data_IF_878360045476
#
_entry.id   IF_878360045476
#
_cell.length_a   1.000
_cell.length_b   1.000
_cell.length_c   1.000
_cell.angle_alpha   90.00
_cell.angle_beta   90.00
_cell.angle_gamma   90.00
#
_symmetry.space_group_name_H-M   'P 1'
#
loop_
_entity.id
_entity.type
_entity.pdbx_description
1 polymer ?
#
# COMPACT_ATOMS: atom_id res chain seq x y z
N UNK A 1 62.62 -21.73 4.31
CA UNK A 1 61.27 -21.49 5.73
C UNK A 1 61.13 -20.35 5.15
N UNK A 2 60.13 -19.94 5.69
CA UNK A 2 59.40 -18.63 5.35
C UNK A 2 58.49 -18.71 4.04
N UNK A 3 57.34 -18.20 3.48
CA UNK A 3 56.57 -17.30 4.16
C UNK A 3 54.75 -17.79 3.94
N UNK A 4 54.40 -17.70 4.83
CA UNK A 4 52.68 -18.25 4.47
C UNK A 4 52.28 -16.46 4.16
N UNK A 5 51.59 -16.48 3.51
CA UNK A 5 50.64 -15.16 2.99
C UNK A 5 49.67 -15.40 2.57
N UNK A 6 48.47 -15.97 2.90
CA UNK A 6 47.07 -16.37 3.43
C UNK A 6 46.61 -14.91 3.49
N UNK A 7 45.94 -13.78 3.02
CA UNK A 7 45.14 -13.40 3.41
C UNK A 7 45.12 -12.20 2.95
N UNK A 8 43.68 -11.68 1.83
CA UNK A 8 43.73 -10.59 1.82
C UNK A 8 42.15 -10.94 1.01
N UNK A 9 41.57 -11.37 2.23
CA UNK A 9 40.00 -11.44 1.90
C UNK A 9 39.49 -10.21 1.19
N UNK A 10 39.27 -10.70 0.14
CA UNK A 10 38.37 -9.64 -1.02
C UNK A 10 37.09 -9.03 -0.29
N UNK A 11 37.47 -7.34 -0.06
CA UNK A 11 36.32 -6.71 0.29
C UNK A 11 35.36 -6.90 -0.77
N UNK A 12 34.61 -7.32 -0.52
CA UNK A 12 32.94 -7.15 -1.77
C UNK A 12 32.74 -5.84 -2.44
N UNK A 13 32.62 -5.65 -3.43
CA UNK A 13 32.31 -4.84 -4.19
C UNK A 13 30.95 -4.96 -3.85
N UNK A 14 30.09 -3.64 -3.84
CA UNK A 14 28.96 -3.11 -3.84
C UNK A 14 27.98 -4.33 -5.27
N UNK A 15 27.34 -5.03 -4.34
CA UNK A 15 26.43 -5.73 -5.98
C UNK A 15 25.11 -5.15 -6.24
N UNK A 16 24.80 -4.38 -7.48
CA UNK A 16 24.21 -4.45 -7.92
C UNK A 16 22.84 -5.30 -8.53
N UNK A 17 21.57 -5.18 -8.13
CA UNK A 17 20.45 -6.80 -8.62
C UNK A 17 19.39 -5.68 -9.14
N UNK A 18 18.87 -5.81 -10.57
CA UNK A 18 18.07 -5.43 -10.97
C UNK A 18 16.47 -5.44 -10.11
N UNK A 19 16.31 -6.52 -9.18
CA UNK A 19 15.22 -5.94 -8.71
C UNK A 19 15.58 -4.95 -7.54
N UNK A 20 17.35 -4.65 -6.98
CA UNK A 20 16.93 -3.09 -6.18
C UNK A 20 16.55 -2.14 -6.99
N UNK A 21 17.71 -2.15 -8.24
CA UNK A 21 16.93 -0.81 -8.70
C UNK A 21 15.79 -0.16 -8.88
N UNK A 22 14.80 -1.17 -9.03
CA UNK A 22 13.06 -1.15 -8.88
C UNK A 22 13.15 -1.01 -7.54
N UNK A 23 13.55 -0.20 -6.52
CA UNK A 23 13.37 0.46 -5.48
C UNK A 23 13.46 1.76 -5.65
N UNK A 24 14.53 2.40 -6.63
CA UNK A 24 14.60 3.77 -6.56
C UNK A 24 13.71 4.86 -6.94
N UNK A 25 13.51 5.84 -6.65
CA UNK A 25 12.44 6.46 -6.62
C UNK A 25 10.97 6.52 -6.18
N UNK A 26 10.89 5.46 -5.36
CA UNK A 26 10.02 4.82 -4.34
C UNK A 26 9.83 5.34 -2.87
N UNK A 27 8.89 5.72 -2.78
CA UNK A 27 8.32 6.60 -1.51
C UNK A 27 8.14 5.36 -0.14
N UNK A 28 8.33 5.27 0.77
CA UNK A 28 7.83 3.95 1.89
C UNK A 28 6.33 4.61 2.53
N UNK A 29 5.30 3.59 2.43
CA UNK A 29 4.30 3.85 2.51
C UNK A 29 3.37 3.49 3.71
N UNK A 30 4.27 2.33 4.40
CA UNK A 30 4.27 1.73 5.52
C UNK A 30 5.40 1.12 5.70
N UNK A 31 5.32 0.93 7.45
CA UNK A 31 6.17 -0.13 8.27
C UNK A 31 5.42 -0.84 9.24
N UNK A 32 5.78 -2.08 8.89
CA UNK A 32 5.09 -2.97 10.28
C UNK A 32 5.88 -4.02 10.80
N UNK A 33 5.57 -3.55 11.97
CA UNK A 33 6.40 -4.70 13.09
C UNK A 33 5.67 -5.81 13.52
N UNK A 34 6.28 -6.71 14.44
CA UNK A 34 5.36 -8.80 14.70
C UNK A 34 6.36 -8.94 14.89
N UNK A 35 6.07 -10.52 15.74
CA UNK A 35 6.75 -11.19 16.14
C UNK A 35 7.83 -11.53 15.55
N UNK A 36 7.59 -11.94 14.05
CA UNK A 36 8.14 -12.71 12.90
C UNK A 36 9.15 -11.49 12.26
N UNK A 37 8.80 -10.30 12.27
CA UNK A 37 9.97 -9.68 11.91
C UNK A 37 9.82 -8.08 11.63
N UNK A 38 10.24 -7.17 10.59
CA UNK A 38 9.73 -5.85 10.57
C UNK A 38 9.40 -5.84 8.65
N UNK A 39 8.34 -4.99 8.59
CA UNK A 39 8.19 -5.10 7.13
C UNK A 39 7.97 -3.39 6.62
N UNK A 40 9.08 -3.15 5.35
CA UNK A 40 8.93 -1.66 4.87
C UNK A 40 8.02 -2.27 3.69
N UNK A 41 7.22 -1.21 3.45
CA UNK A 41 5.88 -1.39 2.12
C UNK A 41 6.48 -0.29 1.32
N UNK A 42 6.93 -0.16 0.35
CA UNK A 42 6.68 1.03 -0.49
C UNK A 42 5.41 1.38 -1.64
N UNK A 43 5.63 2.40 -2.36
CA UNK A 43 4.12 2.91 -3.06
C UNK A 43 3.98 1.99 -3.60
N UNK A 44 4.54 1.37 -4.35
CA UNK A 44 4.50 0.21 -5.60
C UNK A 44 4.60 -1.23 -5.09
N UNK A 45 4.30 -1.12 -3.68
CA UNK A 45 4.59 -2.50 -3.30
C UNK A 45 4.98 -3.45 -3.09
N UNK A 46 5.96 -3.30 -3.07
CA UNK A 46 7.69 -3.70 -2.61
C UNK A 46 7.39 -3.73 -1.54
N UNK A 47 8.20 -5.01 -0.67
CA UNK A 47 7.78 -5.47 0.44
C UNK A 47 9.27 -5.84 1.12
N UNK A 48 9.99 -5.08 1.81
CA UNK A 48 10.97 -5.10 2.59
C UNK A 48 10.97 -6.60 3.61
N UNK A 49 11.06 -7.72 4.36
CA UNK A 49 10.98 -8.34 4.81
C UNK A 49 12.40 -8.50 5.67
N UNK A 50 12.31 -8.46 6.91
CA UNK A 50 13.44 -8.97 7.95
C UNK A 50 13.33 -9.02 9.08
N UNK A 51 14.21 -9.58 10.00
CA UNK A 51 13.76 -9.67 11.23
C UNK A 51 14.25 -8.63 11.88
N UNK A 52 15.19 -7.79 11.68
CA UNK A 52 15.19 -6.49 12.20
C UNK A 52 15.84 -5.48 11.21
N UNK A 53 15.01 -4.04 11.12
CA UNK A 53 15.57 -3.31 10.35
C UNK A 53 16.42 -2.08 11.16
N UNK A 54 17.36 -1.67 11.06
CA UNK A 54 18.02 -0.46 11.78
C UNK A 54 17.60 0.64 10.70
N UNK A 55 17.81 1.84 11.61
CA UNK A 55 17.75 3.53 11.03
C UNK A 55 19.03 4.66 11.80
N UNK A 56 19.99 4.11 10.47
CA UNK A 56 21.17 5.64 11.26
C UNK A 56 20.73 6.67 10.09
N UNK A 57 20.40 7.95 11.34
CA UNK A 57 20.02 9.45 11.16
C UNK A 57 21.36 10.43 11.67
N UNK A 58 21.74 10.38 10.47
CA UNK A 58 23.39 11.37 10.93
C UNK A 58 22.89 12.97 11.27
N UNK A 59 21.49 13.24 12.03
CA UNK A 59 21.42 14.44 12.75
C UNK A 59 21.32 13.94 13.91
N UNK A 60 21.26 12.39 14.46
CA UNK A 60 21.20 12.12 15.65
C UNK A 60 22.94 12.07 16.27
N UNK A 61 23.23 12.56 17.50
CA UNK A 61 24.64 12.59 17.86
C UNK A 61 24.71 11.13 18.62
N UNK A 62 23.79 10.19 18.37
CA UNK A 62 24.22 8.96 18.67
C UNK A 62 24.76 7.88 17.49
N UNK A 63 26.00 7.10 18.23
CA UNK A 63 26.61 6.23 17.41
C UNK A 63 25.61 4.93 17.35
N UNK A 64 24.65 4.79 17.45
CA UNK A 64 23.29 3.93 17.81
C UNK A 64 22.59 3.72 16.36
N UNK A 65 22.72 2.93 15.60
CA UNK A 65 21.93 2.87 14.53
C UNK A 65 20.22 2.22 14.95
N UNK A 66 19.48 2.78 15.44
CA UNK A 66 18.17 2.88 16.19
C UNK A 66 16.97 1.55 15.17
N UNK A 67 15.94 1.06 16.20
CA UNK A 67 15.38 -0.31 15.08
C UNK A 67 14.03 0.89 14.92
N UNK A 68 13.74 -0.15 13.63
CA UNK A 68 12.33 0.52 12.71
C UNK A 68 11.16 0.37 13.49
N UNK A 69 10.39 1.18 13.94
CA UNK A 69 8.72 1.08 14.12
C UNK A 69 7.69 1.12 13.48
N UNK A 70 6.29 -0.14 13.72
CA UNK A 70 5.55 0.58 13.63
C UNK A 70 4.86 2.08 13.07
N UNK A 71 4.90 2.22 11.66
CA UNK A 71 4.23 3.35 11.20
C UNK A 71 5.44 4.52 11.40
N UNK A 72 7.00 4.00 11.71
CA UNK A 72 8.02 4.99 11.91
C UNK A 72 7.98 6.29 10.93
N UNK A 73 7.27 7.47 11.85
CA UNK A 73 7.48 8.46 11.20
C UNK A 73 8.99 9.22 10.35
N UNK A 74 10.15 8.43 10.74
CA UNK A 74 11.21 8.89 9.79
C UNK A 74 11.35 8.53 8.71
N UNK A 75 11.04 7.22 8.81
CA UNK A 75 10.62 6.13 7.54
C UNK A 75 9.77 6.58 6.36
N UNK A 76 8.41 6.74 7.01
CA UNK A 76 7.18 6.64 6.11
C UNK A 76 7.12 8.40 5.53
N UNK A 77 6.96 8.20 4.51
CA UNK A 77 7.19 9.20 3.50
C UNK A 77 8.51 9.63 3.01
N UNK A 78 9.52 9.26 3.30
CA UNK A 78 10.86 8.80 2.85
C UNK A 78 11.25 8.29 1.25
N UNK A 79 12.01 8.87 0.18
CA UNK A 79 11.80 8.05 -0.59
C UNK A 79 13.57 7.47 -1.14
N UNK A 80 13.43 6.43 -1.37
CA UNK A 80 14.39 5.73 -1.68
C UNK A 80 15.35 6.31 -2.97
N UNK A 81 17.02 6.48 -2.90
CA UNK A 81 17.23 7.41 -3.61
C UNK A 81 18.52 5.90 -4.24
N UNK A 82 18.80 5.23 -3.19
CA UNK A 82 19.60 3.86 -3.99
C UNK A 82 19.59 3.00 -2.95
N UNK A 83 19.92 1.88 -3.50
CA UNK A 83 19.55 0.52 -3.02
C UNK A 83 20.74 -0.52 -3.36
N UNK A 84 21.99 -0.97 -2.55
CA UNK A 84 23.02 -2.06 -2.31
C UNK A 84 22.66 -2.88 -1.37
N UNK A 85 23.45 -3.89 -2.24
CA UNK A 85 23.63 -4.89 -1.19
C UNK A 85 25.27 -5.51 -1.43
N UNK A 86 26.02 -5.74 -0.13
CA UNK A 86 27.41 -6.03 0.00
C UNK A 86 27.37 -7.00 1.23
N UNK A 87 27.76 -8.24 1.29
CA UNK A 87 28.02 -9.48 1.95
C UNK A 87 26.61 -10.01 1.98
N UNK A 88 25.83 -9.91 1.39
CA UNK A 88 24.70 -10.29 2.14
C UNK A 88 23.69 -9.02 3.02
N UNK A 89 24.36 -7.95 3.49
CA UNK A 89 23.94 -7.12 4.32
C UNK A 89 22.84 -5.80 3.10
N UNK A 90 21.84 -5.66 3.07
CA UNK A 90 20.96 -4.81 2.24
C UNK A 90 20.94 -3.13 2.80
N UNK A 91 21.48 -2.60 2.26
CA UNK A 91 21.35 -0.95 2.50
C UNK A 91 20.94 0.20 1.49
N UNK A 92 19.29 0.47 2.66
CA UNK A 92 19.22 1.82 1.23
C UNK A 92 19.29 3.29 2.03
N UNK A 93 19.29 4.35 0.62
CA UNK A 93 19.83 5.31 0.90
C UNK A 93 17.98 6.16 1.13
N UNK A 94 17.37 7.00 1.99
CA UNK A 94 16.57 7.31 1.97
C UNK A 94 17.15 9.00 1.69
N UNK A 95 16.14 9.60 1.13
CA UNK A 95 15.81 11.16 1.34
C UNK A 95 14.75 11.43 1.91
N UNK A 96 14.57 12.02 3.42
CA UNK A 96 13.56 12.42 3.65
C UNK A 96 13.63 14.13 4.44
N UNK A 97 12.28 14.88 4.55
CA UNK A 97 12.79 16.23 5.12
C UNK A 97 13.59 16.48 6.25
N UNK A 98 14.22 15.04 7.03
CA UNK A 98 14.93 15.83 7.75
C UNK A 98 16.58 15.82 7.56
N UNK A 99 16.92 15.41 6.00
CA UNK A 99 17.66 15.31 5.61
C UNK A 99 17.95 13.86 4.94
N UNK A 100 19.57 12.97 4.36
CA UNK A 100 19.48 11.51 4.11
C UNK A 100 19.61 10.95 5.29
N UNK A 101 18.89 9.61 5.27
CA UNK A 101 18.87 8.06 6.30
C UNK A 101 19.34 7.65 5.66
N UNK A 102 19.88 6.49 6.37
CA UNK A 102 20.58 5.40 5.96
C UNK A 102 19.50 4.18 6.67
N UNK A 103 19.02 3.36 5.62
CA UNK A 103 17.96 2.10 6.32
C UNK A 103 18.88 0.64 6.00
N UNK A 104 18.95 -0.15 6.99
CA UNK A 104 20.44 -1.04 7.00
C UNK A 104 19.37 -2.67 7.23
N UNK A 105 19.45 -3.81 6.87
CA UNK A 105 19.34 -4.92 7.25
C UNK A 105 20.13 -6.01 6.68
N UNK A 106 20.61 -6.90 7.93
CA UNK A 106 21.55 -8.29 7.83
C UNK A 106 20.56 -9.19 7.26
N UNK A 107 21.60 -10.29 6.72
CA UNK A 107 21.37 -11.13 5.77
C UNK A 107 20.46 -12.07 6.49
N UNK A 108 19.82 -12.85 5.63
CA UNK A 108 17.97 -13.56 6.28
C UNK A 108 16.75 -12.44 5.95
N UNK A 109 17.15 -11.60 4.99
CA UNK A 109 15.91 -10.80 4.27
C UNK A 109 15.67 -10.90 3.26
N UNK A 110 13.94 -11.08 2.62
CA UNK A 110 13.02 -11.55 1.85
C UNK A 110 12.67 -9.57 1.16
N UNK A 111 12.83 -9.72 -0.05
CA UNK A 111 12.61 -8.25 -1.12
C UNK A 111 11.35 -9.11 -1.50
N UNK A 112 9.81 -8.83 -1.65
CA UNK A 112 8.99 -9.21 -2.34
C UNK A 112 8.00 -8.05 -3.49
N UNK A 113 8.14 -8.02 -4.14
CA UNK A 113 7.61 -7.13 -5.41
C UNK A 113 6.29 -7.61 -5.95
N UNK A 114 5.73 -6.97 -7.21
CA UNK A 114 4.60 -6.61 -7.86
C UNK A 114 5.09 -8.00 -8.53
N UNK A 115 3.93 -8.73 -9.45
CA UNK A 115 3.84 -9.99 -10.06
C UNK A 115 4.58 -10.98 -9.68
N UNK A 116 4.75 -11.07 -8.18
CA UNK A 116 5.72 -12.03 -7.85
C UNK A 116 7.21 -12.08 -7.38
N UNK A 117 7.75 -11.10 -7.86
CA UNK A 117 8.81 -10.47 -7.72
C UNK A 117 9.69 -10.90 -6.62
N UNK A 118 10.49 -11.72 -6.79
CA UNK A 118 11.45 -12.03 -5.27
C UNK A 118 12.66 -12.00 -5.31
N UNK A 119 13.74 -11.10 -4.21
CA UNK A 119 14.73 -11.18 -4.14
C UNK A 119 14.64 -11.68 -2.23
N UNK A 120 15.84 -12.77 -2.29
CA UNK A 120 15.78 -13.41 -0.80
C UNK A 120 17.45 -13.50 -0.68
N UNK A 121 17.71 -13.49 0.75
CA UNK A 121 19.66 -13.78 1.17
C UNK A 121 19.24 -14.55 1.86
N UNK A 122 19.42 -15.73 2.26
CA UNK A 122 19.36 -16.60 3.14
C UNK A 122 19.86 -16.16 4.71
N UNK A 123 20.52 -17.14 5.79
CA UNK A 123 21.66 -16.38 7.04
C UNK A 123 23.14 -16.91 6.34
N UNK A 124 23.39 -17.54 5.55
CA UNK A 124 24.23 -17.82 5.07
C UNK A 124 25.14 -16.98 3.54
N UNK A 125 24.13 -15.80 3.68
CA UNK A 125 24.46 -15.24 2.65
C UNK A 125 24.14 -14.91 0.99
N UNK A 126 23.96 -16.55 1.49
CA UNK A 126 23.38 -16.87 0.10
C UNK A 126 21.92 -16.20 -0.91
N UNK A 127 22.11 -15.91 -2.40
CA UNK A 127 21.45 -14.90 -2.92
C UNK A 127 20.07 -15.78 -3.45
N UNK A 128 19.09 -15.46 -3.73
CA UNK A 128 18.44 -16.16 -4.77
C UNK A 128 16.75 -15.16 -5.24
N UNK A 129 16.65 -15.26 -6.51
CA UNK A 129 15.87 -14.32 -7.70
C UNK A 129 14.69 -14.78 -8.21
N UNK A 130 13.87 -14.64 -8.11
CA UNK A 130 12.67 -14.98 -9.14
C UNK A 130 12.10 -13.03 -9.94
N UNK A 131 12.10 -13.29 -11.01
CA UNK A 131 12.01 -11.88 -12.17
C UNK A 131 10.02 -11.53 -11.75
N UNK A 132 10.12 -10.50 -11.73
CA UNK A 132 8.28 -10.04 -11.98
C UNK A 132 7.64 -11.10 -13.18
N UNK A 133 6.63 -11.55 -12.79
CA UNK A 133 5.62 -12.57 -13.63
C UNK A 133 4.54 -11.30 -14.41
N UNK A 134 3.59 -12.39 -15.38
CA UNK A 134 2.19 -11.57 -15.38
C UNK A 134 1.61 -10.65 -14.17
N UNK A 135 0.80 -9.81 -14.75
CA UNK A 135 -0.40 -9.16 -14.26
C UNK A 135 -0.98 -10.45 -13.56
N UNK A 136 -1.51 -9.51 -11.91
CA UNK A 136 -2.04 -10.64 -11.83
C UNK A 136 -3.47 -9.72 -11.18
N UNK A 137 -3.58 -8.78 -11.30
CA UNK A 137 -4.90 -8.07 -10.64
C UNK A 137 -5.51 -7.07 -12.16
N UNK A 138 -4.63 -6.95 -12.90
CA UNK A 138 -5.04 -6.40 -14.70
C UNK A 138 -4.54 -7.04 -15.35
N UNK A 139 -5.19 -8.33 -15.71
CA UNK A 139 -4.83 -9.31 -16.91
C UNK A 139 -6.24 -8.83 -18.05
N UNK A 140 -6.09 -9.23 -18.80
CA UNK A 140 -6.55 -8.67 -20.01
C UNK A 140 -8.68 -9.45 -19.95
N UNK A 141 -8.87 -10.85 -19.36
CA UNK A 141 -9.78 -11.16 -19.26
C UNK A 141 -10.14 -10.35 -17.86
N UNK A 142 -9.65 -10.41 -16.75
CA UNK A 142 -10.05 -9.62 -15.58
C UNK A 142 -10.60 -8.15 -15.94
N UNK A 143 -9.71 -7.33 -16.79
CA UNK A 143 -10.34 -6.17 -17.36
C UNK A 143 -11.55 -6.09 -17.59
N UNK A 144 -11.58 -6.23 -18.39
CA UNK A 144 -12.74 -7.09 -19.13
C UNK A 144 -13.91 -7.16 -18.47
N UNK A 145 -13.98 -8.60 -17.42
CA UNK A 145 -15.19 -8.85 -16.72
C UNK A 145 -15.37 -7.19 -15.74
N UNK A 146 -14.54 -6.66 -15.42
CA UNK A 146 -14.65 -5.51 -14.35
C UNK A 146 -15.32 -4.39 -15.24
N UNK A 147 -15.16 -4.08 -16.82
CA UNK A 147 -15.52 -3.55 -16.99
C UNK A 147 -17.24 -3.56 -17.54
N UNK A 148 -17.26 -5.35 -17.99
CA UNK A 148 -18.24 -5.61 -18.04
C UNK A 148 -19.35 -5.78 -16.29
N UNK A 149 -18.97 -5.52 -15.91
CA UNK A 149 -19.53 -5.49 -14.04
C UNK A 149 -20.72 -4.88 -14.23
N UNK A 150 -21.89 -5.70 -13.05
CA UNK A 150 -22.71 -4.16 -12.74
C UNK A 150 -22.57 -3.67 -11.51
N UNK A 151 -22.94 -2.87 -10.97
CA UNK A 151 -22.60 -2.05 -9.73
C UNK A 151 -23.41 -2.92 -9.19
N UNK A 152 -22.48 -3.25 -7.78
CA UNK A 152 -23.04 -3.24 -6.27
C UNK A 152 -23.51 -2.45 -5.78
N UNK A 153 -24.56 -2.61 -4.43
CA UNK A 153 -24.77 -1.81 -3.65
C UNK A 153 -23.98 -1.02 -2.49
N UNK A 154 -22.28 -2.05 -2.59
CA UNK A 154 -21.42 -1.67 -1.64
C UNK A 154 -20.63 -0.39 -2.49
N UNK A 155 -20.48 -0.86 -4.15
CA UNK A 155 -20.08 0.67 -4.85
C UNK A 155 -20.64 1.45 -5.22
N UNK A 156 -22.39 1.34 -5.25
CA UNK A 156 -22.58 2.57 -4.76
C UNK A 156 -22.74 3.16 -3.56
N UNK A 157 -22.53 2.92 -2.63
CA UNK A 157 -22.26 3.68 -1.77
C UNK A 157 -21.07 4.24 -1.20
N UNK A 158 -20.13 3.61 -2.02
CA UNK A 158 -18.94 4.35 -2.12
C UNK A 158 -18.90 5.68 -3.12
N UNK A 159 -19.46 5.28 -4.49
CA UNK A 159 -19.50 6.26 -5.21
C UNK A 159 -20.09 7.23 -4.46
N UNK A 160 -21.26 7.29 -3.59
CA UNK A 160 -22.33 8.09 -2.95
C UNK A 160 -20.87 9.36 -1.84
N UNK A 161 -20.33 8.50 -1.63
CA UNK A 161 -19.57 9.38 -0.61
C UNK A 161 -18.35 10.08 -1.22
N UNK A 162 -17.88 9.61 -2.59
CA UNK A 162 -17.48 10.71 -3.52
C UNK A 162 -18.17 12.03 -4.08
N UNK A 163 -19.33 11.98 -4.07
CA UNK A 163 -19.55 13.10 -4.22
C UNK A 163 -19.40 14.80 -3.54
N UNK A 164 -18.82 14.58 -2.39
CA UNK A 164 -18.67 15.56 -1.26
C UNK A 164 -17.40 15.65 -1.13
N UNK A 165 -16.41 15.10 -1.41
CA UNK A 165 -14.94 14.66 -1.32
C UNK A 165 -14.18 13.56 -1.85
N UNK A 166 -13.11 13.73 -1.77
CA UNK A 166 -12.29 12.52 -2.86
C UNK A 166 -12.23 11.26 -1.99
N UNK A 167 -12.54 9.79 -2.50
CA UNK A 167 -12.11 8.95 -1.74
C UNK A 167 -10.33 8.28 -1.86
N UNK A 168 -10.19 7.53 -0.68
CA UNK A 168 -9.24 6.88 -0.37
C UNK A 168 -9.23 5.56 0.09
N UNK A 169 -8.60 4.42 0.34
CA UNK A 169 -8.89 3.48 0.54
C UNK A 169 -9.22 3.05 1.83
N UNK A 170 -9.05 3.70 2.78
CA UNK A 170 -10.12 3.67 4.44
C UNK A 170 -11.12 4.19 4.01
N UNK A 171 -11.51 4.36 3.17
CA UNK A 171 -13.67 4.76 2.20
C UNK A 171 -13.71 3.43 2.31
N UNK A 172 -12.74 2.47 1.37
CA UNK A 172 -13.31 1.31 0.58
C UNK A 172 -13.60 0.32 1.85
N UNK A 173 -12.08 0.77 2.82
CA UNK A 173 -12.37 -0.37 4.24
C UNK A 173 -13.52 -0.19 5.07
N UNK A 174 -14.10 1.26 5.22
CA UNK A 174 -15.11 1.52 5.81
C UNK A 174 -16.58 1.06 5.31
N UNK A 175 -16.73 1.47 4.10
CA UNK A 175 -17.85 0.43 3.27
C UNK A 175 -17.93 -0.91 3.39
N UNK A 176 -16.72 -1.82 3.16
CA UNK A 176 -16.40 -3.30 3.45
C UNK A 176 -16.91 -3.33 5.06
N UNK A 177 -16.13 -2.91 5.65
CA UNK A 177 -16.62 -3.08 7.23
C UNK A 177 -18.27 -2.67 7.49
N UNK A 178 -18.88 -1.90 6.84
CA UNK A 178 -20.49 -1.80 7.26
C UNK A 178 -21.30 -3.02 6.04
N UNK A 179 -20.61 -3.32 5.24
CA UNK A 179 -21.16 -4.78 4.29
C UNK A 179 -21.09 -6.01 5.12
N UNK A 180 -20.08 -6.16 6.38
CA UNK A 180 -20.03 -7.21 6.77
C UNK A 180 -18.87 -7.73 6.92
N UNK A 181 -17.93 -7.27 6.53
CA UNK A 181 -16.33 -7.64 6.13
C UNK A 181 -15.72 -7.74 7.37
N UNK A 182 -15.33 -9.16 7.99
CA UNK A 182 -14.67 -8.97 9.35
C UNK A 182 -13.54 -9.32 9.37
N UNK A 183 -12.78 -10.23 8.70
CA UNK A 183 -11.57 -11.02 8.62
C UNK A 183 -10.72 -10.06 7.75
N UNK A 184 -8.89 -9.92 8.24
CA UNK A 184 -8.66 -8.88 7.19
C UNK A 184 -8.60 -9.68 5.52
N UNK A 185 -8.35 -10.79 5.09
CA UNK A 185 -8.94 -11.35 4.28
C UNK A 185 -9.84 -11.36 3.38
N UNK A 186 -10.98 -11.10 3.97
CA UNK A 186 -11.91 -10.67 3.16
C UNK A 186 -11.18 -9.11 2.59
N UNK A 187 -10.77 -8.69 3.58
CA UNK A 187 -10.46 -6.47 2.77
C UNK A 187 -9.36 -6.93 1.68
N UNK A 188 -8.19 -7.57 1.94
CA UNK A 188 -7.40 -8.34 1.00
C UNK A 188 -7.85 -8.41 -0.02
N UNK A 189 -9.00 -9.53 -0.28
CA UNK A 189 -9.58 -9.83 -1.55
C UNK A 189 -11.03 -8.95 -2.07
N UNK A 190 -11.64 -8.01 -0.99
CA UNK A 190 -12.46 -7.24 -2.13
C UNK A 190 -11.95 -6.02 -2.06
N UNK A 191 -11.46 -5.64 -0.92
CA UNK A 191 -10.73 -4.07 -1.46
C UNK A 191 -10.17 -3.67 -3.07
N UNK A 192 -9.46 -4.31 -3.66
CA UNK A 192 -8.71 -4.06 -4.30
C UNK A 192 -9.41 -4.32 -5.06
N UNK A 193 -10.23 -5.38 -5.74
CA UNK A 193 -11.92 -5.72 -6.99
C UNK A 193 -12.55 -5.12 -6.54
N UNK A 194 -13.02 -4.03 -5.85
CA UNK A 194 -14.41 -3.16 -5.56
C UNK A 194 -13.24 -1.81 -6.24
N UNK A 195 -12.39 -1.47 -6.47
CA UNK A 195 -11.68 -0.34 -6.98
C UNK A 195 -11.25 -0.42 -8.38
N UNK A 196 -10.58 -1.67 -8.70
CA UNK A 196 -10.83 -2.34 -10.13
C UNK A 196 -11.95 -1.94 -10.55
N UNK A 197 -13.17 -2.45 -10.55
CA UNK A 197 -14.47 -2.62 -11.28
C UNK A 197 -14.62 -0.88 -11.21
N UNK A 198 -14.43 -0.12 -10.27
CA UNK A 198 -15.25 1.13 -10.43
C UNK A 198 -14.07 1.64 -11.69
N UNK A 199 -12.68 1.39 -11.27
CA UNK A 199 -11.89 2.30 -12.30
C UNK A 199 -12.08 1.72 -13.88
N UNK A 200 -12.51 0.53 -13.94
CA UNK A 200 -12.64 -0.31 -15.15
C UNK A 200 -13.88 0.11 -16.08
N UNK A 201 -14.79 0.74 -15.09
CA UNK A 201 -16.03 1.38 -15.72
C UNK A 201 -15.83 2.16 -15.71
N UNK A 202 -14.59 3.24 -15.64
CA UNK A 202 -14.52 4.43 -15.61
C UNK A 202 -15.15 5.50 -15.06
N UNK A 203 -15.95 5.05 -13.78
CA UNK A 203 -16.66 5.91 -12.24
C UNK A 203 -15.79 6.54 -11.97
N UNK A 204 -14.60 6.10 -11.43
CA UNK A 204 -13.23 7.00 -10.89
C UNK A 204 -11.84 7.22 -11.80
N UNK A 205 -11.39 8.03 -11.66
CA UNK A 205 -9.80 8.19 -11.48
C UNK A 205 -8.77 8.00 -10.13
N UNK A 206 -7.78 7.10 -10.61
CA UNK A 206 -6.48 7.55 -9.56
C UNK A 206 -6.09 8.32 -9.61
N UNK A 207 -5.30 9.28 -8.56
CA UNK A 207 -4.47 10.26 -8.54
C UNK A 207 -3.68 10.14 -6.96
N UNK A 208 -3.05 11.69 -6.60
CA UNK A 208 -2.61 12.48 -5.57
C UNK A 208 -3.33 13.58 -5.32
N UNK A 209 -3.60 13.83 -4.26
CA UNK A 209 -3.77 15.08 -3.63
C UNK A 209 -2.96 16.00 -2.76
N UNK A 210 -2.45 17.03 -3.71
CA UNK A 210 -1.51 17.98 -3.11
C UNK A 210 -1.59 19.47 -3.05
N UNK A 211 -1.56 20.14 -1.89
CA UNK A 211 -2.30 21.04 -1.71
C UNK A 211 -4.11 21.59 -2.17
N UNK A 212 -4.28 20.37 -1.83
CA UNK A 212 -5.62 20.56 -1.95
C UNK A 212 -6.47 20.34 -3.38
N UNK A 213 -5.51 20.14 -4.15
CA UNK A 213 -5.83 20.03 -5.40
C UNK A 213 -5.37 18.04 -5.60
N UNK A 214 -6.62 17.22 -6.66
CA UNK A 214 -6.20 16.79 -7.44
C UNK A 214 -5.44 16.40 -8.62
N UNK A 215 -4.65 15.38 -8.66
CA UNK A 215 -4.14 15.31 -9.86
C UNK A 215 -3.91 13.71 -10.40
N UNK A 216 -4.57 13.54 -11.76
CA UNK A 216 -4.73 12.28 -12.17
C UNK A 216 -3.33 11.76 -12.42
N UNK A 217 -3.33 10.45 -12.23
CA UNK A 217 -1.98 9.19 -12.65
C UNK A 217 -1.54 9.69 -13.95
N UNK A 218 -0.68 9.38 -14.99
CA UNK A 218 -0.92 9.88 -16.24
C UNK A 218 -0.35 8.26 -16.46
N UNK A 219 -1.00 6.94 -16.45
CA UNK A 219 -0.56 6.41 -16.40
C UNK A 219 -1.65 4.84 -17.18
N UNK A 220 -1.75 4.10 -17.70
CA UNK A 220 -2.53 3.31 -18.38
C UNK A 220 -3.54 2.33 -17.21
N UNK A 221 -4.48 2.02 -17.45
CA UNK A 221 -5.57 1.70 -16.50
C UNK A 221 -5.11 0.32 -15.84
N UNK A 222 -4.68 -0.53 -16.95
CA UNK A 222 -3.93 -1.79 -16.71
C UNK A 222 -3.01 -1.55 -15.08
N UNK A 223 -1.88 -0.65 -15.53
CA UNK A 223 -1.07 -0.63 -14.45
C UNK A 223 -1.64 0.05 -12.95
N UNK A 224 -2.75 0.81 -13.03
CA UNK A 224 -3.37 1.50 -12.26
C UNK A 224 -3.88 0.19 -11.00
N UNK A 225 -4.62 -0.56 -12.00
CA UNK A 225 -5.35 -1.67 -11.29
C UNK A 225 -4.18 -2.50 -10.39
N UNK A 226 -3.07 -2.84 -11.86
CA UNK A 226 -1.58 -3.62 -10.88
C UNK A 226 -0.81 -3.22 -9.82
N UNK A 227 -1.57 -1.83 -9.86
CA UNK A 227 -0.21 -0.85 -8.97
C UNK A 227 -0.96 -1.01 -7.28
N UNK A 228 -2.76 -0.85 -7.72
CA UNK A 228 -3.31 -0.52 -6.28
C UNK A 228 -3.88 -2.11 -5.56
N UNK A 229 -3.68 -3.10 -6.28
CA UNK A 229 -4.00 -4.39 -6.14
C UNK A 229 -2.60 -5.02 -5.69
N UNK A 230 -1.67 -4.79 -6.23
CA UNK A 230 0.12 -5.03 -5.13
C UNK A 230 0.30 -3.83 -4.23
N UNK A 231 -0.35 -3.05 -4.18
CA UNK A 231 0.26 -2.52 -3.16
C UNK A 231 -1.06 -2.65 -1.94
N UNK A 232 -2.05 -3.00 -2.09
CA UNK A 232 -3.01 -3.10 -1.23
C UNK A 232 -2.51 -4.32 -0.50
N UNK A 233 -2.55 -5.57 -1.41
CA UNK A 233 -1.47 -6.89 -0.69
C UNK A 233 -0.25 -6.80 0.38
N UNK A 234 0.41 -5.72 -0.17
CA UNK A 234 1.34 -5.55 0.18
C UNK A 234 1.43 -4.79 1.88
N UNK A 235 0.39 -3.88 1.66
CA UNK A 235 0.17 -3.52 3.51
C UNK A 235 -0.77 -4.51 3.97
N UNK A 236 -1.68 -5.27 3.53
CA UNK A 236 -2.11 -5.95 4.44
C UNK A 236 -3.80 -5.60 4.80
N UNK A 237 -4.98 -6.37 4.99
CA UNK A 237 -5.87 -6.43 5.82
C UNK A 237 -6.91 -5.05 5.34
N UNK A 238 -7.44 -4.46 6.61
CA UNK A 238 -8.16 -3.24 6.85
C UNK A 238 -6.95 -1.83 7.12
N UNK A 239 -5.90 -2.28 6.27
CA UNK A 239 -4.84 -1.18 7.18
C UNK A 239 -4.76 -0.23 6.20
N UNK A 240 -5.27 0.03 5.05
CA UNK A 240 -5.07 0.85 3.61
C UNK A 240 -5.52 1.90 4.20
N UNK A 241 -5.01 3.17 4.17
CA UNK A 241 -5.49 4.67 4.82
C UNK A 241 -5.45 5.77 3.59
N UNK A 242 -5.89 6.84 3.68
CA UNK A 242 -5.59 8.02 3.10
C UNK A 242 -3.60 7.60 2.85
N UNK A 243 -3.45 8.32 1.75
CA UNK A 243 -2.03 8.55 1.09
C UNK A 243 -1.19 7.34 0.87
N UNK A 244 -1.74 6.51 1.36
CA UNK A 244 -0.94 5.06 1.26
C UNK A 244 -0.93 4.07 -0.13
N UNK A 245 -1.99 4.54 -0.75
CA UNK A 245 -2.02 4.13 -2.05
C UNK A 245 -2.52 5.06 -3.21
N UNK A 246 -3.82 5.32 -3.15
CA UNK A 246 -3.91 6.33 -4.17
C UNK A 246 -4.91 7.25 -3.21
N UNK A 247 -5.77 8.58 -4.22
CA UNK A 247 -6.61 9.20 -3.78
C UNK A 247 -7.28 9.07 -5.14
N UNK A 248 -9.17 8.93 -4.94
CA UNK A 248 -9.71 9.14 -6.14
C UNK A 248 -10.82 9.77 -6.42
N UNK A 249 -11.05 10.32 -7.59
CA UNK A 249 -11.96 11.53 -8.05
C UNK A 249 -13.48 10.79 -9.05
N UNK A 250 -14.29 11.16 -8.48
CA UNK A 250 -15.16 10.77 -9.24
C UNK A 250 -15.02 11.28 -10.95
N UNK A 251 -15.80 10.64 -11.82
CA UNK A 251 -15.51 11.35 -13.04
C UNK A 251 -16.99 11.57 -13.50
N UNK A 252 -17.36 12.34 -14.64
CA UNK A 252 -18.37 12.62 -14.95
C UNK A 252 -19.71 11.10 -15.17
N UNK A 253 -18.95 10.43 -15.49
CA UNK A 253 -19.53 9.10 -15.54
C UNK A 253 -19.69 8.60 -13.87
N UNK A 254 -18.99 8.70 -13.81
CA UNK A 254 -19.47 8.31 -12.05
C UNK A 254 -20.56 8.97 -11.47
N UNK A 255 -20.43 10.31 -11.22
CA UNK A 255 -21.07 11.76 -10.65
C UNK A 255 -22.47 10.79 -11.26
N UNK A 256 -23.00 10.75 -12.88
CA UNK A 256 -24.34 10.04 -13.38
C UNK A 256 -24.21 8.80 -12.75
N UNK A 257 -23.14 8.17 -12.86
CA UNK A 257 -23.86 6.81 -11.89
C UNK A 257 -24.94 7.14 -10.68
N UNK A 258 -24.51 7.85 -9.93
CA UNK A 258 -25.46 7.95 -8.52
C UNK A 258 -26.94 9.21 -8.72
N UNK A 259 -26.71 9.68 -9.60
CA UNK A 259 -27.92 10.03 -10.14
C UNK A 259 -27.33 11.74 -9.75
N UNK A 260 -28.62 12.69 -10.26
CA UNK A 260 -28.52 14.25 -9.95
C UNK A 260 -29.55 14.25 -8.13
N UNK A 261 -29.36 14.90 -7.33
CA UNK A 261 -29.92 14.78 -6.28
C UNK A 261 -31.03 14.84 -6.67
N UNK A 262 -32.40 14.53 -7.44
CA UNK A 262 -33.63 14.51 -7.26
C UNK A 262 -33.60 14.22 -6.08
N UNK A 263 -35.11 15.22 -5.19
CA UNK A 263 -35.11 15.16 -4.04
C UNK A 263 -35.63 13.77 -3.90
N UNK A 264 -35.08 12.46 -3.38
CA UNK A 264 -35.69 11.55 -2.86
C UNK A 264 -36.48 11.30 -1.49
N UNK A 265 -37.95 11.50 -1.80
CA UNK A 265 -39.19 11.66 -1.16
C UNK A 265 -38.13 11.27 0.12
N UNK A 266 -38.78 12.26 1.50
CA UNK A 266 -39.03 12.15 2.62
C UNK A 266 -40.03 11.25 3.03
N UNK A 267 -39.15 9.82 3.05
CA UNK A 267 -40.29 8.97 3.61
C UNK A 267 -42.03 9.46 3.59
N UNK A 268 -42.94 9.49 3.80
CA UNK A 268 -44.53 9.90 3.96
C UNK A 268 -44.28 9.34 5.52
N UNK A 269 -44.31 10.09 6.17
CA UNK A 269 -44.28 10.62 8.00
C UNK A 269 -45.49 9.42 7.69
N UNK A 270 -45.07 8.54 8.84
CA UNK A 270 -46.57 7.79 9.72
C UNK A 270 -46.54 8.53 11.26
N UNK A 271 -47.19 9.76 10.97
CA UNK A 271 -48.18 9.98 12.31
C UNK A 271 -48.84 9.33 12.60
N UNK A 272 -48.77 8.68 13.64
CA UNK A 272 -50.11 8.21 14.65
C UNK A 272 -49.61 7.15 14.70
N UNK A 273 -48.99 6.41 15.68
CA UNK A 273 -49.51 5.37 16.47
C UNK A 273 -49.47 6.36 18.17
N UNK A 274 -50.27 7.39 18.53
CA UNK A 274 -50.16 6.99 20.18
C UNK A 274 -50.88 5.77 20.69
N UNK A 275 -50.04 5.46 21.93
CA UNK A 275 -50.81 4.51 22.90
C UNK A 275 -50.33 4.92 24.41
N UNK A 276 -50.93 5.24 25.40
CA UNK A 276 -50.38 5.98 26.28
C UNK A 276 -49.90 4.84 27.67
N UNK A 277 -49.10 5.24 27.92
CA UNK A 277 -48.74 4.74 29.17
C UNK A 277 -47.99 3.62 29.68
N UNK A 278 -46.77 3.42 30.72
CA UNK A 278 -46.53 2.75 31.58
C UNK A 278 -45.44 3.60 31.95
N UNK A 279 -45.59 3.98 33.54
CA UNK A 279 -44.11 4.55 34.34
C UNK A 279 -43.15 3.45 35.00
N UNK A 280 -42.31 3.86 34.95
CA UNK A 280 -40.94 2.49 35.70
C UNK A 280 -39.55 3.35 35.50
N UNK A 281 -39.43 4.43 36.78
CA UNK A 281 -37.72 4.99 36.32
C UNK A 281 -36.96 3.89 37.28
N UNK A 282 -35.40 4.39 37.44
CA UNK A 282 -34.47 3.60 38.12
C UNK A 282 -34.04 2.47 37.98
N UNK A 283 -32.90 2.16 37.79
CA UNK A 283 -31.67 2.94 38.55
C UNK A 283 -30.64 3.16 37.36
#
# INVERSE_FOLDING_TARGET
>A
MASLLSGVSGRGRPQGHPLLAGLAGQTIVHTRVASRGTWTVTARGWVLNSRIQELEDPSITSDRATAVGLRDPRVVGAAIHHAEMLDGLLTLTLGSGRGPLRLSTVPRWRLEGPRGALLQVDAEGEVSDRPPGAPLYATPEALAEHAASSRSGIEERLLALGREQWLHPGHVVTVLANAGALDDAEFERRGPLLLARLLARGEVRAGFVTACRFTAWDLPLAEVIEHIGTTWTAIGGRTPGPDMIAWFELTDQGRAAVGSRSARAMAPGMSGYDSPGVVGGFR
#
